data_IF_698562348694
#
_entry.id   IF_698562348694
#
_cell.length_a   1.000
_cell.length_b   1.000
_cell.length_c   1.000
_cell.angle_alpha   90.00
_cell.angle_beta   90.00
_cell.angle_gamma   90.00
#
_symmetry.space_group_name_H-M   'P 1'
#
loop_
_entity.id
_entity.type
_entity.pdbx_description
1 polymer ?
#
# COMPACT_ATOMS: atom_id res chain seq x y z
N UNK A 1 4.18 31.62 6.94
CA UNK A 1 3.39 30.60 6.20
C UNK A 1 4.28 30.03 4.97
N UNK A 2 4.23 29.18 4.13
CA UNK A 2 5.20 28.43 3.16
C UNK A 2 4.26 28.23 1.81
N UNK A 3 4.78 28.61 0.94
CA UNK A 3 3.59 27.96 -0.33
C UNK A 3 4.77 27.10 -1.14
N UNK A 4 3.89 25.98 -1.17
CA UNK A 4 4.74 24.62 -1.67
C UNK A 4 3.92 24.73 -3.23
N UNK A 5 5.07 24.89 -4.04
CA UNK A 5 4.53 24.66 -5.35
C UNK A 5 5.79 23.62 -6.16
N UNK A 6 5.26 23.08 -7.61
CA UNK A 6 6.08 22.49 -8.16
C UNK A 6 6.49 23.28 -9.71
N UNK A 7 7.75 22.72 -9.96
CA UNK A 7 8.72 23.25 -10.95
C UNK A 7 8.89 22.07 -12.27
N UNK A 8 8.96 22.34 -13.29
CA UNK A 8 9.64 21.20 -14.29
C UNK A 8 10.89 21.56 -14.12
N UNK A 9 12.05 20.64 -14.25
CA UNK A 9 13.07 20.86 -14.35
C UNK A 9 13.61 19.78 -15.50
N UNK A 10 14.50 20.57 -16.53
CA UNK A 10 15.02 19.79 -17.38
C UNK A 10 16.24 18.88 -17.10
N UNK A 11 16.28 17.56 -16.55
CA UNK A 11 17.42 16.59 -16.24
C UNK A 11 17.45 16.17 -17.55
N UNK A 12 18.86 15.92 -17.95
CA UNK A 12 19.76 15.12 -19.17
C UNK A 12 19.93 13.12 -18.27
N UNK A 13 19.00 12.86 -19.33
CA UNK A 13 18.84 10.91 -19.18
C UNK A 13 20.05 10.69 -18.74
N UNK A 14 21.31 11.10 -19.29
CA UNK A 14 22.84 10.69 -19.39
C UNK A 14 23.74 11.90 -19.58
N UNK A 15 25.31 11.90 -19.57
CA UNK A 15 26.18 12.88 -20.32
C UNK A 15 25.84 12.73 -21.96
N UNK A 16 25.35 14.09 -22.53
CA UNK A 16 25.09 14.43 -23.54
C UNK A 16 23.46 13.99 -24.29
N UNK A 17 22.82 13.04 -23.65
CA UNK A 17 21.53 12.35 -23.41
C UNK A 17 19.90 13.23 -23.75
N UNK A 18 18.73 12.99 -24.40
CA UNK A 18 17.70 13.71 -24.03
C UNK A 18 17.58 13.98 -22.78
N UNK A 19 16.94 15.11 -23.06
CA UNK A 19 16.65 15.82 -21.64
C UNK A 19 15.01 15.32 -21.08
N UNK A 20 14.75 14.56 -20.07
CA UNK A 20 14.13 14.54 -19.29
C UNK A 20 13.30 15.14 -18.13
N UNK A 21 11.93 16.02 -18.70
CA UNK A 21 11.33 16.64 -17.74
C UNK A 21 10.68 15.74 -16.66
N UNK A 22 11.30 16.70 -15.11
CA UNK A 22 11.40 15.86 -14.30
C UNK A 22 10.65 17.38 -12.76
N UNK A 23 9.17 17.33 -12.63
CA UNK A 23 8.58 18.05 -11.97
C UNK A 23 9.58 17.77 -10.59
N UNK A 24 9.52 18.77 -9.92
CA UNK A 24 9.82 18.78 -8.24
C UNK A 24 8.96 19.78 -7.56
N UNK A 25 8.89 19.50 -6.60
CA UNK A 25 8.49 20.30 -5.55
C UNK A 25 9.41 21.33 -4.80
N UNK A 26 9.14 22.73 -4.70
CA UNK A 26 9.94 23.61 -4.06
C UNK A 26 8.96 24.49 -3.23
N UNK A 27 9.41 24.89 -2.30
CA UNK A 27 8.93 25.92 -1.02
C UNK A 27 9.58 27.02 -1.11
N UNK A 28 8.30 28.22 -1.03
CA UNK A 28 8.52 29.53 -0.83
C UNK A 28 8.14 29.72 0.55
N UNK A 29 9.10 30.81 1.01
CA UNK A 29 8.36 31.34 2.56
C UNK A 29 8.28 32.62 2.24
N UNK A 30 6.53 32.52 2.74
CA UNK A 30 6.09 34.02 2.74
C UNK A 30 5.74 34.82 3.89
N UNK A 31 6.38 36.15 4.01
CA UNK A 31 6.26 36.68 5.22
C UNK A 31 4.97 36.84 6.07
N UNK A 32 4.99 37.08 7.42
CA UNK A 32 4.02 36.98 7.98
C UNK A 32 2.84 37.98 7.78
N UNK A 33 3.30 39.41 6.90
CA UNK A 33 2.25 40.47 6.74
C UNK A 33 1.82 39.72 5.55
N UNK A 34 2.29 39.00 4.59
CA UNK A 34 1.66 38.67 2.97
C UNK A 34 0.45 37.57 3.26
N UNK A 35 1.23 36.88 4.88
CA UNK A 35 0.27 35.31 5.31
C UNK A 35 -1.04 36.05 5.51
N UNK A 36 -0.79 37.15 6.52
CA UNK A 36 -1.95 37.56 7.16
C UNK A 36 -3.05 37.93 6.16
N UNK A 37 -2.26 39.14 4.94
CA UNK A 37 -2.99 39.49 3.84
C UNK A 37 -3.74 38.76 3.28
N UNK A 38 -3.71 37.48 2.73
CA UNK A 38 -4.24 36.59 2.61
C UNK A 38 -5.26 35.71 3.27
N UNK A 39 -5.07 35.40 4.37
CA UNK A 39 -5.70 34.87 4.92
C UNK A 39 -6.77 35.41 5.19
N UNK A 40 -6.96 37.02 5.17
CA UNK A 40 -7.43 38.26 5.58
C UNK A 40 -8.86 38.31 4.40
N UNK A 41 -7.91 38.44 3.26
CA UNK A 41 -8.85 37.97 2.08
C UNK A 41 -9.57 36.58 1.68
N UNK A 42 -9.25 35.79 1.94
CA UNK A 42 -10.17 34.57 2.41
C UNK A 42 -10.96 34.81 3.07
N UNK A 43 -10.93 35.15 4.39
CA UNK A 43 -11.99 35.02 5.60
C UNK A 43 -12.98 36.24 4.61
N UNK A 44 -12.74 36.94 4.37
CA UNK A 44 -13.36 38.41 3.35
C UNK A 44 -14.60 37.86 2.14
N UNK A 45 -13.41 37.01 1.79
CA UNK A 45 -14.35 35.91 0.06
C UNK A 45 -14.97 34.64 0.73
N UNK A 46 -15.02 34.08 2.24
CA UNK A 46 -15.30 33.38 2.69
C UNK A 46 -14.97 31.85 1.97
N UNK A 47 -13.78 31.66 2.14
CA UNK A 47 -12.91 30.48 1.29
C UNK A 47 -12.07 30.11 2.39
N UNK A 48 -11.82 28.50 3.13
CA UNK A 48 -11.34 28.15 3.43
C UNK A 48 -10.20 27.48 2.58
N UNK A 49 -9.18 28.43 2.35
CA UNK A 49 -7.76 27.81 1.67
C UNK A 49 -7.17 26.55 2.47
N UNK A 50 -6.72 25.21 1.59
CA UNK A 50 -6.39 23.92 2.11
C UNK A 50 -4.96 24.23 2.97
N UNK A 51 -4.92 24.39 3.80
CA UNK A 51 -3.34 25.20 4.72
C UNK A 51 -3.28 23.88 5.64
N UNK A 52 -2.12 23.26 5.96
CA UNK A 52 -1.40 22.69 6.81
C UNK A 52 -0.56 23.02 7.54
N UNK A 53 -0.51 22.68 8.66
CA UNK A 53 0.27 23.42 10.20
C UNK A 53 0.97 22.47 10.48
N UNK A 54 2.35 22.58 9.65
CA UNK A 54 3.20 22.06 10.60
C UNK A 54 3.59 22.54 12.19
N UNK A 55 3.59 21.24 13.29
CA UNK A 55 3.91 21.43 14.67
C UNK A 55 4.59 21.41 15.13
N UNK A 56 5.86 22.12 15.01
CA UNK A 56 7.20 21.98 15.04
C UNK A 56 7.61 20.84 16.59
N UNK A 57 7.06 21.04 17.28
CA UNK A 57 7.78 20.39 18.23
C UNK A 57 6.45 18.72 18.60
N UNK A 58 5.89 18.38 17.17
CA UNK A 58 4.91 17.51 17.10
C UNK A 58 5.68 17.15 15.70
N UNK A 59 6.33 17.49 14.89
CA UNK A 59 7.24 17.15 13.93
C UNK A 59 6.10 16.63 12.62
N UNK A 60 4.56 17.42 13.01
CA UNK A 60 3.67 16.57 12.70
C UNK A 60 3.09 17.92 11.44
N UNK A 61 1.82 17.73 10.73
CA UNK A 61 0.82 18.19 9.52
C UNK A 61 0.14 18.38 10.32
N UNK A 62 -1.05 18.90 10.98
CA UNK A 62 -2.26 18.79 11.42
C UNK A 62 -3.22 19.42 10.53
N UNK A 63 -4.03 18.90 9.58
CA UNK A 63 -5.34 19.22 8.82
C UNK A 63 -6.15 20.08 9.94
N UNK A 64 -6.25 21.11 8.99
CA UNK A 64 -7.39 22.16 10.10
C UNK A 64 -8.66 21.48 9.72
N UNK A 65 -9.45 21.52 10.56
CA UNK A 65 -11.24 20.75 10.59
C UNK A 65 -11.91 22.29 10.41
N UNK A 66 -12.49 22.64 9.40
CA UNK A 66 -13.55 23.79 9.62
C UNK A 66 -14.99 23.74 9.95
N UNK A 67 -15.37 22.65 10.41
CA UNK A 67 -16.90 22.23 11.03
C UNK A 67 -18.37 22.84 10.16
N UNK A 68 -18.76 23.44 10.51
CA UNK A 68 -20.01 23.97 9.92
C UNK A 68 -19.84 24.85 8.90
N UNK A 69 -18.85 25.34 9.57
CA UNK A 69 -18.12 26.80 9.01
C UNK A 69 -18.15 26.29 6.96
N UNK A 70 -17.38 25.30 7.19
CA UNK A 70 -17.49 24.78 5.79
C UNK A 70 -18.75 24.71 5.08
N UNK A 71 -19.36 23.87 5.13
CA UNK A 71 -20.82 23.38 4.76
C UNK A 71 -21.76 24.92 4.71
N UNK A 72 -21.42 25.88 5.61
CA UNK A 72 -22.29 27.32 5.22
C UNK A 72 -21.36 28.02 4.33
N UNK A 73 -20.34 28.34 3.86
CA UNK A 73 -19.66 28.61 3.19
C UNK A 73 -19.40 28.18 1.89
N UNK A 74 -19.62 27.01 1.64
CA UNK A 74 -19.41 25.91 0.34
C UNK A 74 -21.24 26.17 -0.14
N UNK A 75 -21.91 26.44 0.90
CA UNK A 75 -23.30 26.41 0.32
C UNK A 75 -23.58 27.87 -0.43
N UNK A 76 -23.28 29.01 0.01
CA UNK A 76 -23.14 30.29 -0.51
C UNK A 76 -22.65 30.48 -2.13
N UNK A 77 -23.26 30.61 -2.69
CA UNK A 77 -23.27 30.99 -4.36
C UNK A 77 -23.81 29.73 -4.72
N UNK A 78 -23.94 28.22 -4.16
CA UNK A 78 -24.40 27.34 -5.21
C UNK A 78 -25.70 26.24 -4.25
N UNK A 79 -26.46 27.06 -5.47
CA UNK A 79 -27.61 26.69 -4.65
C UNK A 79 -28.21 25.12 -4.87
N UNK A 80 -27.34 24.42 -5.88
CA UNK A 80 -26.84 22.90 -6.20
C UNK A 80 -26.37 21.79 -4.82
N UNK A 81 -25.21 22.97 -4.52
CA UNK A 81 -24.88 21.86 -3.19
C UNK A 81 -25.62 22.41 -2.12
N UNK A 82 -26.07 23.70 -1.95
CA UNK A 82 -26.99 24.23 -0.39
C UNK A 82 -28.53 22.88 -0.48
N UNK A 83 -28.96 22.38 -1.59
CA UNK A 83 -30.29 21.56 -1.44
C UNK A 83 -29.38 20.13 -1.44
N UNK A 84 -28.07 19.82 -1.16
CA UNK A 84 -28.16 18.49 -1.17
C UNK A 84 -27.91 18.42 0.67
N UNK A 85 -28.09 19.28 1.55
CA UNK A 85 -27.53 19.59 2.54
C UNK A 85 -28.35 18.80 3.80
N UNK A 86 -28.16 17.78 4.44
CA UNK A 86 -29.89 16.77 4.82
C UNK A 86 -29.99 17.62 5.90
N UNK A 87 -29.37 18.47 6.74
CA UNK A 87 -30.04 18.97 7.86
C UNK A 87 -29.41 20.37 8.25
N UNK A 88 -29.48 21.38 6.67
CA UNK A 88 -28.93 22.91 6.88
C UNK A 88 -29.48 23.42 7.87
N UNK A 89 -28.19 24.08 8.17
CA UNK A 89 -28.21 25.09 8.99
C UNK A 89 -29.26 26.78 8.69
N UNK A 90 -30.12 27.47 9.41
CA UNK A 90 -31.40 28.10 9.01
C UNK A 90 -30.48 29.41 7.88
N UNK A 91 -29.36 29.61 8.03
CA UNK A 91 -29.04 30.73 6.87
C UNK A 91 -28.81 30.31 5.85
N UNK A 92 -28.51 28.73 5.31
CA UNK A 92 -28.33 28.41 4.09
C UNK A 92 -29.48 27.83 3.05
N UNK A 93 -30.92 28.13 3.76
CA UNK A 93 -32.14 28.69 2.96
C UNK A 93 -32.23 29.87 1.88
N UNK A 94 -31.01 30.99 2.74
CA UNK A 94 -31.01 31.98 2.08
C UNK A 94 -30.36 31.87 0.38
N UNK A 95 -30.07 31.14 0.15
CA UNK A 95 -28.66 30.20 -0.94
C UNK A 95 -29.71 29.43 -2.01
N UNK A 96 -30.53 29.17 -1.36
CA UNK A 96 -31.61 28.02 -2.78
C UNK A 96 -31.86 29.22 -3.28
N UNK A 97 -32.33 30.27 -3.21
CA UNK A 97 -32.57 31.33 -4.69
C UNK A 97 -31.36 32.52 -5.24
N UNK A 98 -31.14 32.07 -6.70
CA UNK A 98 -30.06 32.63 -6.81
C UNK A 98 -30.22 34.38 -6.70
N UNK A 99 -29.61 35.21 -6.78
CA UNK A 99 -29.55 36.91 -6.13
C UNK A 99 -30.13 36.84 -8.12
N UNK A 100 -31.30 37.85 -8.15
CA UNK A 100 -32.26 38.46 -9.11
C UNK A 100 -30.65 39.32 -9.42
N UNK A 101 -31.02 39.76 -10.95
CA UNK A 101 -30.35 40.26 -11.75
C UNK A 101 -28.35 40.31 -11.85
N UNK A 102 -28.06 38.93 -11.25
CA UNK A 102 -26.94 38.63 -11.28
C UNK A 102 -26.28 37.59 -12.56
N UNK A 103 -25.52 37.50 -12.95
CA UNK A 103 -24.49 36.51 -13.58
C UNK A 103 -22.87 36.56 -13.69
N UNK A 104 -23.11 35.09 -14.20
CA UNK A 104 -21.30 34.78 -14.17
C UNK A 104 -20.93 34.65 -15.37
N UNK A 105 -20.35 35.01 -16.38
CA UNK A 105 -19.58 34.82 -17.32
C UNK A 105 -18.20 34.35 -17.41
N UNK A 106 -18.56 32.63 -18.37
CA UNK A 106 -16.86 32.15 -17.82
C UNK A 106 -16.30 33.23 -19.24
N UNK A 107 -14.75 33.16 -19.15
CA UNK A 107 -13.80 33.87 -19.94
C UNK A 107 -12.51 32.60 -20.27
N UNK A 108 -12.31 32.99 -21.64
CA UNK A 108 -10.85 31.63 -21.98
C UNK A 108 -9.88 32.71 -21.57
N UNK A 109 -8.95 32.27 -20.56
CA UNK A 109 -7.65 33.10 -20.01
C UNK A 109 -6.50 32.27 -20.53
N UNK A 110 -5.41 32.96 -21.19
CA UNK A 110 -3.79 32.09 -21.59
C UNK A 110 -3.03 32.57 -20.56
N UNK A 111 -3.45 33.46 -19.52
CA UNK A 111 -3.06 34.03 -18.47
C UNK A 111 -3.19 33.32 -17.27
N UNK A 112 -2.04 32.83 -16.40
CA UNK A 112 -2.51 31.88 -14.95
C UNK A 112 -2.57 33.11 -13.85
N UNK A 113 -2.92 34.26 -14.04
CA UNK A 113 -2.80 35.48 -13.01
C UNK A 113 -4.07 36.33 -13.52
N UNK A 114 -4.89 35.70 -14.84
CA UNK A 114 -6.05 36.31 -15.43
C UNK A 114 -7.30 35.66 -14.79
N UNK A 115 -8.47 36.39 -14.21
CA UNK A 115 -9.40 35.34 -13.99
C UNK A 115 -10.17 35.07 -15.18
N UNK A 116 -10.93 33.59 -15.06
CA UNK A 116 -11.57 33.45 -15.66
C UNK A 116 -12.87 33.73 -16.15
N UNK A 117 -13.45 34.46 -15.57
CA UNK A 117 -14.60 34.76 -15.38
C UNK A 117 -14.83 36.47 -15.31
N UNK A 118 -16.41 37.07 -15.50
CA UNK A 118 -16.93 38.15 -15.06
C UNK A 118 -18.55 37.82 -14.43
N UNK A 119 -18.18 38.69 -13.42
CA UNK A 119 -19.56 38.90 -12.25
C UNK A 119 -20.15 40.02 -13.12
N UNK A 120 -21.78 39.99 -13.21
CA UNK A 120 -22.85 41.31 -13.46
C UNK A 120 -23.38 41.44 -12.51
N UNK A 121 -23.60 42.54 -12.00
CA UNK A 121 -25.13 42.59 -10.95
C UNK A 121 -25.43 43.92 -11.51
N UNK A 122 -26.96 43.95 -11.59
CA UNK A 122 -27.91 45.40 -12.13
C UNK A 122 -27.37 45.43 -13.25
N UNK A 123 -26.43 44.71 -14.50
CA UNK A 123 -25.95 45.18 -15.40
C UNK A 123 -24.66 45.55 -15.79
N UNK A 124 -24.31 46.18 -14.91
CA UNK A 124 -23.15 46.18 -14.08
C UNK A 124 -21.59 45.12 -13.71
N UNK A 125 -20.84 45.36 -14.59
CA UNK A 125 -19.57 45.05 -14.39
C UNK A 125 -19.04 44.98 -12.45
N UNK A 126 -19.00 43.88 -11.89
CA UNK A 126 -18.73 44.13 -10.56
C UNK A 126 -17.09 43.97 -10.45
N UNK A 127 -16.38 45.10 -9.75
CA UNK A 127 -14.88 45.13 -9.51
C UNK A 127 -14.33 43.68 -8.94
N UNK A 128 -13.79 43.24 -9.41
CA UNK A 128 -13.69 41.70 -8.47
C UNK A 128 -11.90 42.11 -7.28
N UNK A 129 -11.08 43.11 -7.74
CA UNK A 129 -10.44 43.47 -7.23
C UNK A 129 -10.27 44.20 -6.11
N UNK A 130 -11.52 45.07 -6.24
CA UNK A 130 -12.17 45.64 -4.87
C UNK A 130 -12.61 44.99 -4.14
N UNK A 131 -11.61 45.16 -2.49
CA UNK A 131 -12.00 44.45 -1.29
C UNK A 131 -12.50 45.69 -0.52
N UNK A 132 -14.17 45.53 -0.76
CA UNK A 132 -15.10 46.12 0.07
C UNK A 132 -16.45 45.28 0.63
N UNK A 133 -16.96 45.89 1.76
CA UNK A 133 -17.96 45.23 2.18
C UNK A 133 -19.15 44.69 1.09
N UNK A 134 -19.56 45.65 0.75
CA UNK A 134 -20.82 46.22 -0.80
C UNK A 134 -20.23 44.82 -1.61
N UNK A 135 -18.66 45.07 -2.25
CA UNK A 135 -18.69 44.05 -3.33
C UNK A 135 -18.68 42.66 -3.11
N UNK A 136 -18.02 42.18 -1.82
CA UNK A 136 -17.58 40.86 -1.20
C UNK A 136 -19.46 40.42 -0.69
N UNK A 137 -20.31 41.68 -0.41
CA UNK A 137 -21.43 40.72 -0.36
C UNK A 137 -21.96 40.07 -1.44
N UNK A 138 -21.76 41.01 -2.61
CA UNK A 138 -22.57 40.34 -4.24
C UNK A 138 -21.77 39.02 -4.63
N UNK A 139 -20.63 39.24 -4.24
CA UNK A 139 -19.96 37.70 -4.87
C UNK A 139 -20.02 36.70 -4.27
N UNK A 140 -19.70 36.40 -2.50
CA UNK A 140 -20.25 35.41 -2.26
C UNK A 140 -21.66 34.50 -2.29
N UNK A 141 -22.58 35.40 -2.82
CA UNK A 141 -24.02 34.87 -3.33
C UNK A 141 -24.21 34.60 -4.65
N UNK A 142 -23.71 34.54 -4.82
CA UNK A 142 -22.99 34.58 -6.85
C UNK A 142 -21.88 33.48 -7.08
N UNK A 143 -20.81 33.71 -6.41
CA UNK A 143 -19.81 32.74 -6.49
C UNK A 143 -19.62 31.16 -5.76
N UNK A 144 -19.19 30.49 -6.74
CA UNK A 144 -18.65 28.91 -5.78
C UNK A 144 -17.59 29.36 -4.93
N UNK A 145 -17.41 28.29 -3.62
CA UNK A 145 -16.30 28.52 -3.08
C UNK A 145 -15.35 28.97 -3.26
N UNK A 146 -15.26 27.98 -4.76
CA UNK A 146 -13.75 27.48 -5.69
C UNK A 146 -13.69 29.20 -6.50
N UNK A 147 -14.66 29.64 -6.92
CA UNK A 147 -14.54 30.99 -7.67
C UNK A 147 -14.08 31.96 -6.95
N UNK A 148 -14.51 31.92 -5.63
CA UNK A 148 -14.04 33.29 -4.22
C UNK A 148 -12.86 32.56 -4.57
N UNK A 149 -12.13 31.56 -4.44
CA UNK A 149 -10.81 31.57 -4.00
C UNK A 149 -9.83 32.22 -5.31
N UNK A 150 -9.96 31.89 -6.41
CA UNK A 150 -9.57 32.46 -7.72
C UNK A 150 -9.95 34.07 -7.59
N UNK A 151 -10.93 34.97 -6.83
CA UNK A 151 -10.93 36.33 -6.65
C UNK A 151 -9.89 36.25 -5.57
N UNK A 152 -9.44 35.45 -4.14
CA UNK A 152 -8.35 35.98 -3.38
C UNK A 152 -6.98 36.06 -4.08
N UNK A 153 -6.83 34.88 -5.03
CA UNK A 153 -5.55 34.59 -5.70
C UNK A 153 -5.36 36.02 -6.59
N UNK A 154 -6.21 36.43 -7.55
CA UNK A 154 -6.69 38.02 -8.43
C UNK A 154 -6.17 39.17 -7.50
N UNK A 155 -6.91 38.88 -6.36
CA UNK A 155 -6.62 40.10 -5.56
C UNK A 155 -4.81 40.49 -4.97
N UNK A 156 -4.50 39.06 -4.40
CA UNK A 156 -3.31 38.59 -4.24
C UNK A 156 -2.10 38.82 -4.99
N UNK A 157 -2.60 38.72 -6.20
CA UNK A 157 -1.62 38.72 -7.59
C UNK A 157 -1.22 37.39 -7.60
N UNK A 158 -1.50 36.38 -7.48
CA UNK A 158 -1.13 35.45 -7.50
C UNK A 158 -1.30 34.74 -8.66
N UNK A 159 -0.71 33.14 -8.68
CA UNK A 159 -1.44 32.33 -9.78
C UNK A 159 -3.04 31.96 -9.51
N UNK A 160 -3.76 32.02 -10.37
CA UNK A 160 -4.74 31.13 -10.37
C UNK A 160 -4.49 29.80 -10.23
N UNK A 161 -5.23 28.66 -9.28
CA UNK A 161 -4.74 27.31 -9.29
C UNK A 161 -5.68 26.60 -10.52
N UNK A 162 -5.29 25.97 -10.86
CA UNK A 162 -5.93 24.64 -11.58
C UNK A 162 -7.17 24.48 -10.84
N UNK A 163 -8.12 23.69 -11.46
CA UNK A 163 -9.84 23.27 -10.91
C UNK A 163 -9.78 21.94 -11.60
N UNK A 164 -8.80 21.53 -12.17
CA UNK A 164 -8.46 19.91 -12.64
C UNK A 164 -8.85 19.20 -11.09
N UNK A 165 -9.46 18.34 -11.27
CA UNK A 165 -10.04 17.22 -10.58
C UNK A 165 -8.51 16.39 -9.97
N UNK A 166 -7.97 16.31 -9.18
CA UNK A 166 -7.01 15.29 -8.83
C UNK A 166 -7.77 13.86 -8.56
N UNK A 167 -6.86 13.43 -10.02
CA UNK A 167 -7.17 12.03 -10.45
C UNK A 167 -6.95 11.18 -9.24
N UNK A 168 -6.99 10.40 -8.13
CA UNK A 168 -6.66 9.67 -7.29
C UNK A 168 -6.33 8.09 -8.00
N UNK A 169 -7.41 7.93 -9.09
CA UNK A 169 -7.06 6.37 -9.65
C UNK A 169 -5.92 6.94 -10.91
N UNK A 170 -5.82 8.31 -11.25
CA UNK A 170 -4.20 8.09 -11.91
C UNK A 170 -3.25 8.19 -11.14
N UNK A 171 -3.27 8.69 -9.93
CA UNK A 171 -2.10 8.43 -8.96
C UNK A 171 -1.98 7.09 -8.61
N UNK A 172 -2.61 6.45 -8.16
CA UNK A 172 -2.51 4.99 -7.61
C UNK A 172 -1.76 4.32 -8.51
N UNK A 173 -2.20 4.59 -10.09
CA UNK A 173 -1.94 4.11 -11.43
C UNK A 173 -0.59 4.15 -11.44
N UNK A 174 -0.26 5.00 -11.19
CA UNK A 174 1.38 5.74 -11.57
C UNK A 174 2.15 4.90 -9.80
N UNK A 175 1.95 5.80 -9.00
CA UNK A 175 2.60 4.81 -7.62
C UNK A 175 2.41 3.58 -7.70
N UNK A 176 1.66 2.26 -8.39
CA UNK A 176 1.88 1.60 -8.73
C UNK A 176 2.18 1.26 -9.55
N UNK A 177 2.69 1.50 -10.90
CA UNK A 177 3.97 1.41 -12.09
C UNK A 177 4.90 1.86 -11.82
N UNK A 178 4.95 2.78 -10.68
CA UNK A 178 6.91 3.56 -10.29
C UNK A 178 7.03 2.16 -9.13
N UNK A 179 6.25 1.71 -8.43
CA UNK A 179 6.84 0.65 -7.46
C UNK A 179 7.08 -0.63 -8.22
N UNK A 180 6.06 -1.41 -9.51
CA UNK A 180 6.70 -2.03 -10.17
C UNK A 180 8.15 -2.24 -10.27
N UNK A 181 8.29 -0.83 -11.39
CA UNK A 181 10.06 -0.78 -11.97
C UNK A 181 10.78 -0.80 -10.97
N UNK A 182 10.56 -0.16 -9.76
CA UNK A 182 11.72 -0.32 -8.73
C UNK A 182 11.64 -2.07 -8.42
N UNK A 183 10.90 -2.84 -8.15
CA UNK A 183 10.92 -3.94 -8.12
C UNK A 183 11.89 -4.76 -9.17
N UNK A 184 11.63 -4.45 -10.31
CA UNK A 184 12.18 -4.72 -11.49
C UNK A 184 13.72 -4.47 -11.64
N UNK A 185 13.85 -3.10 -11.36
CA UNK A 185 15.18 -2.42 -11.65
C UNK A 185 16.39 -3.17 -10.40
N UNK A 186 15.30 -3.91 -9.21
CA UNK A 186 15.96 -4.94 -8.21
C UNK A 186 16.61 -6.11 -7.95
N UNK A 187 15.83 -6.57 -9.74
CA UNK A 187 15.96 -7.77 -10.29
C UNK A 187 14.84 -8.71 -10.06
N UNK A 188 13.25 -8.50 -9.54
CA UNK A 188 12.42 -8.95 -9.76
C UNK A 188 11.81 -8.91 -11.11
N UNK A 189 11.49 -10.68 -11.42
CA UNK A 189 10.96 -10.50 -12.73
C UNK A 189 9.34 -10.22 -13.13
N UNK A 190 9.32 -9.59 -14.76
CA UNK A 190 8.05 -9.33 -14.83
C UNK A 190 6.88 -9.85 -14.58
N UNK A 191 6.86 -11.06 -14.58
CA UNK A 191 5.95 -12.24 -14.30
C UNK A 191 5.47 -12.21 -12.74
N UNK A 192 6.56 -11.54 -11.80
CA UNK A 192 6.38 -11.23 -10.23
C UNK A 192 6.10 -9.87 -10.27
N UNK A 193 6.69 -8.92 -11.07
CA UNK A 193 5.61 -7.86 -11.23
C UNK A 193 4.59 -7.47 -11.33
N UNK A 194 3.52 -8.49 -11.91
CA UNK A 194 2.30 -8.11 -12.72
C UNK A 194 2.54 -7.29 -13.74
N UNK A 195 3.70 -6.74 -14.26
CA UNK A 195 3.82 -6.41 -15.41
C UNK A 195 3.62 -6.92 -17.20
N UNK A 196 3.59 -8.54 -16.66
CA UNK A 196 3.22 -9.43 -17.52
C UNK A 196 2.31 -10.56 -16.86
N UNK A 197 1.71 -10.56 -18.01
CA UNK A 197 0.45 -11.86 -18.05
C UNK A 197 0.76 -12.74 -17.56
N UNK A 198 -0.31 -13.32 -16.69
CA UNK A 198 -0.10 -15.20 -16.62
C UNK A 198 -1.19 -15.83 -16.66
N UNK A 199 -1.35 -16.98 -16.99
CA UNK A 199 -2.57 -17.93 -17.17
C UNK A 199 -3.19 -18.27 -15.89
N UNK A 200 -2.52 -18.12 -14.95
CA UNK A 200 -3.52 -17.88 -13.52
C UNK A 200 -2.95 -16.34 -13.25
N UNK A 201 -4.39 -15.82 -13.25
CA UNK A 201 -4.07 -14.55 -12.20
C UNK A 201 -4.01 -14.80 -10.81
N UNK A 202 -3.86 -16.05 -10.50
CA UNK A 202 -3.32 -16.43 -9.58
C UNK A 202 -1.81 -16.33 -9.40
N UNK A 203 -1.46 -14.71 -9.55
CA UNK A 203 -0.47 -13.70 -8.82
C UNK A 203 -0.83 -13.47 -7.39
N UNK A 204 -1.14 -14.44 -6.68
CA UNK A 204 -0.72 -14.60 -4.72
C UNK A 204 -1.61 -13.44 -4.35
N UNK A 205 -2.82 -12.86 -4.53
CA UNK A 205 -3.54 -12.66 -3.12
C UNK A 205 -3.58 -14.16 -2.18
N UNK A 206 -2.42 -14.41 -1.79
CA UNK A 206 -2.10 -14.67 -0.58
C UNK A 206 -3.63 -14.79 0.21
N UNK A 207 -3.71 -16.10 0.92
CA UNK A 207 -5.41 -16.17 1.47
C UNK A 207 -5.62 -14.99 2.04
N UNK A 208 -6.95 -14.15 2.14
CA UNK A 208 -7.02 -12.86 2.66
C UNK A 208 -7.30 -13.04 3.96
N UNK A 209 -6.08 -12.65 4.65
CA UNK A 209 -5.88 -12.74 6.41
C UNK A 209 -7.59 -12.07 7.14
N UNK A 210 -7.78 -12.74 8.32
CA UNK A 210 -8.65 -12.56 8.84
C UNK A 210 -8.19 -11.08 9.88
N UNK A 211 -9.03 -10.02 9.89
CA UNK A 211 -9.24 -9.10 10.69
C UNK A 211 -9.60 -9.78 11.78
N UNK A 212 -8.44 -8.65 12.61
CA UNK A 212 -8.70 -8.92 14.19
C UNK A 212 -9.15 -7.23 14.44
N UNK A 213 -10.79 -8.25 15.51
CA UNK A 213 -11.73 -7.01 16.40
C UNK A 213 -10.75 -6.49 17.55
N UNK A 214 -10.81 -5.18 17.86
CA UNK A 214 -10.39 -4.35 18.51
C UNK A 214 -10.07 -5.37 20.05
N UNK A 215 -10.94 -5.91 20.39
CA UNK A 215 -11.45 -7.13 21.84
C UNK A 215 -10.17 -7.93 21.69
N UNK A 216 -9.77 -8.64 20.50
CA UNK A 216 -8.44 -9.90 20.31
C UNK A 216 -7.19 -9.21 20.10
N UNK A 217 -7.01 -7.89 20.29
CA UNK A 217 -5.73 -7.03 20.18
C UNK A 217 -5.00 -7.63 21.52
N UNK A 218 -3.32 -7.88 21.03
CA UNK A 218 -2.37 -7.93 22.41
C UNK A 218 -1.90 -6.58 22.13
N UNK A 219 -0.80 -6.35 23.15
CA UNK A 219 -0.32 -5.22 23.15
C UNK A 219 1.07 -5.63 22.49
N UNK A 220 1.63 -4.96 21.53
CA UNK A 220 2.78 -5.01 20.72
C UNK A 220 3.99 -5.63 21.54
N UNK A 221 4.44 -5.22 22.63
CA UNK A 221 5.54 -5.48 23.56
C UNK A 221 4.87 -6.80 24.65
N UNK A 222 3.78 -7.24 24.59
CA UNK A 222 3.41 -8.37 25.27
C UNK A 222 3.67 -9.54 23.84
N UNK A 223 3.44 -9.17 22.56
CA UNK A 223 3.25 -9.84 21.40
C UNK A 223 4.81 -10.44 21.39
N UNK A 224 5.54 -9.52 20.88
CA UNK A 224 7.11 -9.47 21.30
C UNK A 224 7.65 -10.39 22.06
N UNK A 225 7.04 -10.19 23.39
CA UNK A 225 7.96 -10.88 24.51
C UNK A 225 7.81 -12.61 24.17
N UNK A 226 6.35 -12.85 23.93
CA UNK A 226 6.15 -14.08 24.05
C UNK A 226 6.97 -14.52 22.45
N UNK A 227 7.26 -13.96 21.75
CA UNK A 227 7.55 -14.15 20.46
C UNK A 227 9.01 -14.70 20.77
N UNK A 228 9.70 -14.39 21.71
CA UNK A 228 10.73 -14.04 22.03
C UNK A 228 11.18 -15.51 23.11
N UNK A 229 10.03 -15.92 24.21
CA UNK A 229 10.53 -16.78 25.10
C UNK A 229 10.17 -18.17 24.69
N UNK A 230 10.71 -19.07 25.13
CA UNK A 230 10.59 -20.78 24.65
C UNK A 230 9.57 -21.60 25.25
N UNK A 231 9.04 -20.75 26.35
CA UNK A 231 7.69 -21.42 27.05
C UNK A 231 6.33 -21.32 26.93
N UNK A 232 5.74 -22.59 26.45
CA UNK A 232 4.28 -22.40 25.79
C UNK A 232 3.43 -22.03 27.03
N UNK A 233 3.69 -21.83 28.31
CA UNK A 233 3.02 -21.94 29.48
C UNK A 233 2.27 -20.93 29.95
N UNK A 234 3.09 -20.07 29.29
CA UNK A 234 3.03 -18.40 29.52
C UNK A 234 1.58 -17.80 29.15
N UNK A 235 1.17 -18.57 27.87
CA UNK A 235 0.21 -18.33 26.87
C UNK A 235 -1.04 -18.20 27.09
N UNK A 236 -1.64 -17.89 28.55
CA UNK A 236 -3.08 -18.48 28.67
C UNK A 236 -4.12 -17.83 27.70
N UNK A 237 -4.29 -16.62 27.42
CA UNK A 237 -4.82 -15.92 27.31
C UNK A 237 -4.97 -15.72 25.58
N UNK A 238 -3.94 -15.62 24.91
CA UNK A 238 -3.09 -15.66 23.28
C UNK A 238 -3.59 -17.20 22.72
N UNK A 239 -3.32 -17.97 23.84
CA UNK A 239 -3.30 -19.62 23.59
C UNK A 239 -4.90 -20.02 22.96
N UNK A 240 -6.18 -19.05 23.92
CA UNK A 240 -7.65 -19.04 23.98
C UNK A 240 -7.95 -18.55 22.42
N UNK A 241 -7.59 -17.77 22.20
CA UNK A 241 -7.70 -16.94 21.19
C UNK A 241 -7.19 -17.65 19.73
N UNK A 242 -6.40 -17.96 19.59
CA UNK A 242 -5.53 -19.14 18.71
C UNK A 242 -6.55 -20.08 18.43
N UNK A 243 -6.99 -21.17 19.94
CA UNK A 243 -7.21 -22.30 19.64
C UNK A 243 -8.68 -22.24 19.18
N UNK A 244 -9.65 -21.39 19.14
CA UNK A 244 -10.89 -20.38 18.65
C UNK A 244 -10.65 -20.61 17.53
N UNK A 245 -9.77 -19.65 16.70
CA UNK A 245 -9.69 -19.51 15.27
C UNK A 245 -9.25 -20.85 14.56
N UNK A 246 -8.96 -22.01 15.13
CA UNK A 246 -8.37 -23.26 14.45
C UNK A 246 -9.40 -23.65 14.57
N UNK A 247 -10.39 -23.68 15.31
CA UNK A 247 -11.62 -24.62 15.19
C UNK A 247 -12.18 -24.06 14.26
N UNK A 248 -12.41 -22.70 14.53
CA UNK A 248 -13.38 -21.80 13.02
C UNK A 248 -13.35 -22.40 12.25
N UNK A 249 -11.96 -22.32 11.57
CA UNK A 249 -11.21 -22.09 10.62
C UNK A 249 -11.41 -24.00 9.70
N UNK A 250 -11.08 -24.73 11.01
CA UNK A 250 -10.99 -26.36 10.23
C UNK A 250 -12.65 -26.86 10.21
N UNK A 251 -13.92 -26.32 10.95
CA UNK A 251 -14.76 -26.44 10.48
C UNK A 251 -15.11 -25.94 9.19
N UNK A 252 -15.03 -24.78 8.70
CA UNK A 252 -15.12 -23.98 8.02
C UNK A 252 -14.64 -24.65 6.44
N UNK A 253 -13.30 -25.44 6.32
CA UNK A 253 -12.48 -25.78 5.41
C UNK A 253 -12.16 -27.47 5.32
N UNK A 254 -12.98 -27.90 6.21
CA UNK A 254 -13.11 -29.52 6.65
C UNK A 254 -13.83 -30.37 5.20
N UNK A 255 -15.04 -29.26 5.15
CA UNK A 255 -16.34 -30.01 4.24
C UNK A 255 -15.55 -29.95 2.58
N UNK A 256 -14.62 -28.84 2.47
CA UNK A 256 -14.26 -28.19 1.15
C UNK A 256 -13.41 -28.55 0.79
N UNK A 257 -11.91 -29.14 1.85
CA UNK A 257 -10.76 -30.10 1.09
C UNK A 257 -10.45 -31.82 2.00
N UNK A 258 -11.94 -32.02 2.28
CA UNK A 258 -11.85 -33.48 2.78
C UNK A 258 -10.70 -33.98 4.11
N UNK A 259 -11.00 -32.87 4.62
CA UNK A 259 -9.68 -32.60 5.84
C UNK A 259 -10.30 -34.22 6.63
N UNK A 260 -9.02 -35.01 7.60
CA UNK A 260 -9.51 -36.35 8.50
C UNK A 260 -10.65 -35.82 9.48
N UNK A 261 -11.53 -36.56 10.29
CA UNK A 261 -11.78 -36.10 11.20
C UNK A 261 -10.72 -36.19 12.36
N UNK A 262 -10.66 -35.22 12.78
CA UNK A 262 -10.10 -34.85 13.94
C UNK A 262 -11.45 -34.67 15.45
N UNK A 263 -10.81 -34.93 16.67
CA UNK A 263 -11.67 -34.90 17.92
C UNK A 263 -11.70 -33.48 18.05
N UNK A 264 -12.63 -32.64 18.79
CA UNK A 264 -12.02 -31.23 19.79
C UNK A 264 -11.37 -31.07 20.70
N UNK A 265 -10.70 -32.67 21.35
CA UNK A 265 -9.86 -32.89 22.17
C UNK A 265 -8.20 -32.69 21.79
N UNK A 266 -8.00 -32.85 20.27
CA UNK A 266 -7.15 -33.22 19.76
C UNK A 266 -6.59 -32.09 18.22
N UNK A 267 -7.85 -30.98 18.09
CA UNK A 267 -7.14 -30.12 17.61
C UNK A 267 -5.98 -29.15 17.82
N UNK A 268 -5.32 -29.49 17.37
CA UNK A 268 -3.57 -28.77 18.04
C UNK A 268 -3.03 -28.23 16.51
N UNK A 269 -2.36 -27.43 16.44
CA UNK A 269 -1.45 -26.50 15.54
C UNK A 269 -0.31 -27.52 14.82
N UNK A 270 0.62 -28.30 15.35
CA UNK A 270 1.55 -29.77 14.91
C UNK A 270 0.88 -30.42 14.30
N UNK A 271 -0.38 -30.95 14.94
CA UNK A 271 -1.18 -32.00 14.46
C UNK A 271 -2.50 -31.79 13.21
N UNK A 272 -2.57 -30.68 12.87
CA UNK A 272 -3.21 -30.27 11.67
C UNK A 272 -1.96 -30.04 10.75
N UNK A 273 -1.21 -29.75 10.73
CA UNK A 273 0.23 -28.71 9.77
C UNK A 273 0.52 -30.62 9.65
N UNK A 274 0.54 -31.56 10.71
CA UNK A 274 0.67 -33.00 10.17
C UNK A 274 -0.14 -33.94 9.22
N UNK A 275 -1.66 -33.69 9.59
CA UNK A 275 -2.60 -33.86 9.18
C UNK A 275 -2.89 -33.28 7.31
N UNK A 276 -2.38 -31.97 7.18
CA UNK A 276 -2.11 -31.53 6.20
C UNK A 276 -0.84 -31.46 5.10
N UNK A 277 0.20 -32.41 5.73
CA UNK A 277 1.40 -32.08 4.82
C UNK A 277 1.28 -32.51 3.61
N UNK A 278 0.85 -32.96 3.15
CA UNK A 278 0.11 -33.40 1.41
C UNK A 278 -0.98 -32.47 0.47
N UNK A 279 -0.68 -31.14 1.66
CA UNK A 279 -2.03 -30.12 0.73
C UNK A 279 -1.68 -28.81 1.70
N UNK A 280 -0.76 -28.14 0.89
CA UNK A 280 0.02 -27.30 1.34
C UNK A 280 -0.75 -25.94 1.11
N UNK A 281 -1.91 -26.22 -0.15
CA UNK A 281 -2.76 -24.59 -0.35
C UNK A 281 -3.55 -24.75 1.18
N UNK A 282 -3.69 -25.97 1.96
CA UNK A 282 -4.69 -25.79 3.07
C UNK A 282 -3.87 -25.06 4.60
N UNK A 283 -2.49 -25.67 4.73
CA UNK A 283 -1.96 -24.58 5.12
C UNK A 283 -1.72 -23.30 5.25
N UNK A 284 -2.01 -22.68 3.89
CA UNK A 284 -1.61 -21.50 3.83
C UNK A 284 -2.83 -20.82 3.53
N UNK A 285 -4.11 -21.53 3.39
CA UNK A 285 -5.53 -20.99 4.07
C UNK A 285 -5.33 -20.90 5.39
N UNK A 286 -5.01 -21.58 6.51
CA UNK A 286 -4.91 -21.83 7.53
C UNK A 286 -3.91 -20.74 8.27
N UNK A 287 -2.96 -20.72 8.14
CA UNK A 287 -2.06 -19.27 8.35
C UNK A 287 -2.24 -17.84 8.44
N UNK A 288 -3.27 -17.93 7.02
CA UNK A 288 -3.83 -16.44 7.14
C UNK A 288 -5.35 -16.40 8.06
N UNK A 289 -6.25 -17.56 8.58
CA UNK A 289 -7.00 -17.33 9.49
C UNK A 289 -6.46 -16.94 10.51
N UNK A 290 -5.30 -17.50 11.30
CA UNK A 290 -4.79 -17.09 12.71
C UNK A 290 -4.48 -15.62 12.97
N UNK A 291 -4.93 -15.12 14.13
CA UNK A 291 -5.37 -13.87 14.53
C UNK A 291 -3.32 -13.61 14.95
N UNK A 292 -2.81 -14.56 15.11
CA UNK A 292 -1.38 -14.43 15.96
C UNK A 292 -0.28 -15.78 14.83
N UNK A 293 -0.28 -15.54 13.66
CA UNK A 293 0.06 -16.90 12.99
C UNK A 293 1.89 -17.53 13.22
N UNK A 294 2.68 -15.71 13.76
CA UNK A 294 3.88 -16.38 14.23
C UNK A 294 3.61 -17.15 15.29
N UNK A 295 3.17 -16.91 16.14
CA UNK A 295 3.06 -17.73 17.61
C UNK A 295 2.72 -19.12 17.40
N UNK A 296 1.95 -19.63 16.46
CA UNK A 296 1.53 -20.52 15.64
C UNK A 296 2.78 -21.48 14.97
N UNK A 297 3.45 -20.73 14.24
CA UNK A 297 4.11 -21.58 13.72
C UNK A 297 5.56 -21.92 14.78
N UNK A 298 5.50 -20.93 15.81
CA UNK A 298 6.94 -20.95 16.53
C UNK A 298 6.77 -21.93 17.52
N UNK A 299 5.10 -23.11 17.46
CA UNK A 299 4.84 -24.39 18.29
C UNK A 299 5.19 -25.30 17.23
N UNK A 300 5.84 -25.06 15.92
CA UNK A 300 5.79 -26.22 15.11
C UNK A 300 7.34 -26.84 15.06
N UNK A 301 7.73 -27.73 15.19
CA UNK A 301 8.86 -28.70 15.04
C UNK A 301 9.98 -27.85 13.99
N UNK A 302 10.70 -27.12 13.95
CA UNK A 302 11.78 -26.66 13.16
C UNK A 302 11.64 -27.71 11.97
N UNK A 303 11.52 -28.83 11.80
CA UNK A 303 11.53 -29.56 11.41
C UNK A 303 9.95 -29.74 10.07
N UNK A 304 9.10 -29.51 10.95
CA UNK A 304 7.76 -29.46 9.96
C UNK A 304 7.89 -28.11 9.24
N UNK A 305 8.96 -27.66 9.80
CA UNK A 305 8.64 -25.84 8.94
C UNK A 305 9.42 -26.41 7.60
N UNK A 306 10.78 -26.84 7.75
CA UNK A 306 11.47 -27.14 6.77
C UNK A 306 10.81 -27.98 5.56
N UNK A 307 10.25 -28.82 6.17
CA UNK A 307 9.44 -29.90 5.44
C UNK A 307 8.51 -29.01 4.32
N UNK A 308 7.40 -28.02 5.33
CA UNK A 308 6.54 -27.24 4.39
C UNK A 308 7.00 -26.30 3.19
N UNK A 309 8.56 -25.56 4.13
CA UNK A 309 8.92 -24.85 3.14
C UNK A 309 9.36 -25.76 1.59
N UNK A 310 10.33 -26.34 1.88
CA UNK A 310 10.32 -27.47 0.69
C UNK A 310 9.55 -27.82 0.03
N UNK A 311 7.76 -27.74 0.18
CA UNK A 311 6.97 -28.15 -0.84
C UNK A 311 6.66 -27.04 -1.65
N UNK A 312 6.59 -25.49 -0.67
CA UNK A 312 6.35 -24.79 -1.24
C UNK A 312 7.50 -24.18 -2.27
N UNK A 313 8.73 -24.69 -2.21
CA UNK A 313 10.27 -24.36 -2.76
C UNK A 313 9.62 -25.22 -4.46
N UNK A 314 8.92 -26.24 -3.94
CA UNK A 314 8.71 -26.88 -5.47
C UNK A 314 7.20 -26.47 -6.33
N UNK A 315 6.88 -26.37 -5.31
CA UNK A 315 5.31 -25.21 -6.10
C UNK A 315 5.90 -24.31 -6.60
N UNK A 316 6.64 -23.29 -6.13
CA UNK A 316 6.94 -21.97 -6.67
C UNK A 316 8.09 -22.47 -8.39
N UNK A 317 8.43 -23.09 -8.20
CA UNK A 317 9.59 -24.04 -9.38
C UNK A 317 8.30 -24.46 -10.24
N UNK A 318 8.09 -25.51 -9.95
CA UNK A 318 6.40 -25.86 -10.96
C UNK A 318 5.78 -24.58 -11.36
N UNK A 319 5.59 -23.50 -10.99
CA UNK A 319 4.26 -22.73 -11.34
C UNK A 319 5.44 -21.51 -12.12
N UNK A 320 6.77 -21.31 -12.10
CA UNK A 320 7.61 -20.80 -12.73
C UNK A 320 7.53 -21.12 -14.31
N UNK A 321 7.85 -23.13 -14.23
CA UNK A 321 7.99 -23.48 -15.58
C UNK A 321 6.83 -23.32 -16.31
N UNK A 322 5.21 -23.46 -15.42
CA UNK A 322 3.67 -23.29 -16.02
C UNK A 322 4.28 -21.96 -16.92
N UNK A 323 4.70 -20.82 -16.41
CA UNK A 323 4.40 -19.60 -16.52
C UNK A 323 5.22 -19.47 -17.65
N UNK A 324 6.59 -20.03 -17.62
CA UNK A 324 7.45 -19.61 -19.00
C UNK A 324 7.05 -20.93 -20.10
N UNK A 325 6.08 -21.67 -20.07
CA UNK A 325 5.94 -22.83 -21.04
C UNK A 325 4.75 -21.97 -22.15
N UNK A 326 4.10 -21.15 -21.51
CA UNK A 326 3.41 -20.09 -22.13
C UNK A 326 3.86 -18.92 -22.97
N UNK A 327 5.19 -18.53 -22.59
CA UNK A 327 6.02 -17.18 -22.42
C UNK A 327 6.07 -16.42 -24.18
N UNK A 328 4.97 -16.14 -25.00
CA UNK A 328 5.24 -15.45 -26.04
C UNK A 328 7.35 -15.03 -26.21
N UNK A 329 7.39 -14.52 -25.39
CA UNK A 329 9.47 -13.94 -25.61
C UNK A 329 9.71 -14.89 -25.97
N UNK A 330 9.67 -16.17 -25.29
CA UNK A 330 10.51 -17.63 -25.09
C UNK A 330 10.78 -18.44 -26.68
N UNK A 331 11.43 -18.30 -26.95
CA UNK A 331 11.76 -19.42 -28.40
C UNK A 331 11.02 -20.96 -27.84
N UNK A 332 10.54 -21.49 -29.16
CA UNK A 332 9.43 -22.46 -29.00
C UNK A 332 10.39 -23.73 -28.65
N UNK A 333 11.47 -24.08 -28.77
CA UNK A 333 11.84 -25.66 -28.08
C UNK A 333 12.33 -25.33 -27.09
N UNK A 334 12.16 -23.56 -26.28
CA UNK A 334 12.68 -23.28 -24.84
C UNK A 334 11.15 -23.86 -24.21
N UNK A 335 9.79 -23.39 -24.74
CA UNK A 335 8.80 -23.82 -23.95
C UNK A 335 8.42 -25.01 -24.30
N UNK A 336 8.32 -25.95 -25.33
CA UNK A 336 8.28 -27.22 -25.08
C UNK A 336 9.18 -27.72 -24.46
N UNK A 337 10.58 -27.11 -23.98
CA UNK A 337 11.56 -28.03 -23.21
C UNK A 337 10.40 -28.10 -21.40
N UNK A 338 10.35 -26.43 -21.15
CA UNK A 338 9.26 -26.31 -20.07
C UNK A 338 7.81 -27.41 -19.93
N UNK A 339 7.10 -27.66 -21.25
CA UNK A 339 6.00 -28.39 -20.87
C UNK A 339 6.57 -29.60 -21.16
N UNK A 340 7.77 -30.11 -21.32
CA UNK A 340 7.99 -31.37 -21.62
C UNK A 340 8.38 -32.06 -19.90
N UNK A 341 9.24 -31.62 -19.25
CA UNK A 341 9.87 -31.09 -18.18
C UNK A 341 8.24 -31.37 -16.79
N UNK A 342 7.31 -30.58 -17.03
CA UNK A 342 6.01 -30.20 -16.61
C UNK A 342 5.88 -31.35 -16.65
N UNK A 343 4.91 -31.79 -17.75
CA UNK A 343 4.63 -33.55 -17.99
C UNK A 343 5.30 -34.43 -17.48
N UNK A 344 6.60 -34.57 -17.22
CA UNK A 344 7.21 -35.64 -16.65
C UNK A 344 7.15 -35.30 -15.27
N UNK A 345 6.85 -34.47 -14.86
CA UNK A 345 6.49 -34.29 -13.36
C UNK A 345 5.27 -34.86 -12.95
N UNK A 346 4.53 -34.55 -13.58
CA UNK A 346 2.81 -34.41 -13.41
C UNK A 346 2.39 -36.52 -13.55
N UNK A 347 3.42 -36.93 -14.87
CA UNK A 347 2.73 -38.36 -14.71
C UNK A 347 3.86 -39.23 -13.61
N UNK A 348 4.53 -38.79 -12.90
CA UNK A 348 5.48 -39.24 -12.21
C UNK A 348 4.76 -39.85 -10.75
N UNK A 349 5.06 -40.92 -9.68
CA UNK A 349 4.32 -40.73 -8.55
C UNK A 349 4.77 -39.46 -7.94
N UNK A 350 3.82 -39.29 -7.13
CA UNK A 350 4.14 -38.00 -6.21
C UNK A 350 5.13 -37.56 -5.22
N UNK A 351 6.11 -39.16 -4.67
CA UNK A 351 7.18 -39.03 -4.34
C UNK A 351 8.27 -38.51 -5.35
N UNK A 352 8.07 -39.13 -6.78
CA UNK A 352 9.30 -38.60 -7.88
C UNK A 352 8.62 -37.25 -8.40
N UNK A 353 7.57 -36.68 -8.35
CA UNK A 353 7.43 -35.36 -9.21
C UNK A 353 8.53 -34.31 -8.52
N UNK A 354 8.54 -34.75 -7.19
CA UNK A 354 9.78 -33.38 -6.72
C UNK A 354 10.91 -33.61 -7.15
N UNK A 355 11.72 -34.82 -7.59
CA UNK A 355 13.04 -35.63 -7.63
C UNK A 355 12.98 -34.86 -9.14
N UNK A 356 12.00 -34.93 -9.86
CA UNK A 356 12.24 -34.27 -11.29
C UNK A 356 12.01 -32.68 -10.94
N UNK A 357 11.23 -31.93 -9.85
CA UNK A 357 10.99 -30.55 -10.45
C UNK A 357 12.64 -29.92 -9.80
N UNK A 358 12.97 -30.94 -8.80
CA UNK A 358 13.90 -30.78 -8.34
C UNK A 358 15.53 -30.99 -8.83
N UNK A 359 16.10 -31.49 -10.05
CA UNK A 359 16.98 -31.83 -10.80
C UNK A 359 17.78 -30.98 -11.36
N UNK A 360 18.87 -30.37 -10.29
CA UNK A 360 20.17 -29.61 -10.57
C UNK A 360 20.73 -29.48 -12.29
N UNK A 361 20.89 -30.40 -12.28
CA UNK A 361 21.20 -30.62 -14.50
C UNK A 361 20.41 -29.81 -14.99
N UNK A 362 19.10 -30.30 -14.96
CA UNK A 362 17.73 -29.45 -15.24
C UNK A 362 17.97 -27.91 -15.56
N UNK A 363 17.91 -27.70 -14.20
CA UNK A 363 17.97 -26.07 -13.71
C UNK A 363 19.46 -25.55 -14.13
N UNK A 364 20.43 -25.96 -14.08
CA UNK A 364 21.88 -25.50 -14.53
C UNK A 364 21.61 -25.44 -16.30
N UNK A 365 20.81 -26.76 -17.36
CA UNK A 365 20.93 -26.67 -18.18
C UNK A 365 19.63 -25.10 -18.63
N UNK A 366 19.01 -24.68 -17.76
CA UNK A 366 17.70 -24.28 -18.09
C UNK A 366 18.61 -22.38 -17.76
N UNK A 367 19.62 -22.43 -16.87
CA UNK A 367 20.00 -20.87 -16.59
C UNK A 367 21.08 -20.62 -17.77
N UNK A 368 21.36 -21.29 -18.77
CA UNK A 368 22.00 -21.14 -19.82
C UNK A 368 21.24 -20.52 -20.79
N UNK A 369 19.91 -20.19 -20.78
CA UNK A 369 19.13 -19.77 -22.01
C UNK A 369 17.83 -19.31 -21.58
N UNK A 370 17.85 -18.79 -20.25
CA UNK A 370 16.82 -18.14 -19.93
C UNK A 370 17.29 -17.06 -18.48
N UNK A 371 17.11 -15.74 -18.50
CA UNK A 371 17.58 -15.18 -17.64
C UNK A 371 17.70 -15.56 -16.07
N UNK A 372 18.23 -15.07 -15.10
CA UNK A 372 18.57 -15.62 -13.78
C UNK A 372 17.66 -14.95 -12.80
N UNK A 373 16.17 -13.93 -13.24
CA UNK A 373 15.71 -13.33 -12.36
C UNK A 373 14.15 -14.61 -12.76
N UNK A 374 13.88 -14.99 -13.82
CA UNK A 374 12.75 -16.20 -13.73
C UNK A 374 13.55 -17.28 -12.89
N UNK A 375 14.42 -17.49 -12.84
CA UNK A 375 14.99 -19.05 -12.34
C UNK A 375 14.43 -19.49 -10.86
N UNK A 376 13.51 -19.91 -10.39
CA UNK A 376 13.26 -20.13 -8.93
C UNK A 376 14.26 -20.89 -8.08
N UNK A 377 15.65 -21.06 -8.20
CA UNK A 377 16.37 -22.12 -7.65
C UNK A 377 17.09 -21.17 -6.16
N UNK A 378 17.31 -21.95 -5.58
CA UNK A 378 17.96 -21.31 -4.58
C UNK A 378 19.48 -20.94 -4.53
N UNK A 379 20.03 -19.41 -4.37
CA UNK A 379 21.13 -19.07 -4.81
C UNK A 379 22.21 -19.63 -4.24
N UNK A 380 23.47 -20.12 -4.04
CA UNK A 380 24.42 -20.77 -3.72
C UNK A 380 24.79 -20.38 -2.53
N UNK A 381 24.61 -18.73 -2.03
CA UNK A 381 25.15 -17.74 -0.98
C UNK A 381 24.24 -18.22 -0.35
N UNK A 382 22.42 -18.44 -0.46
CA UNK A 382 21.32 -18.89 0.47
C UNK A 382 21.82 -20.52 1.36
N UNK A 383 21.55 -20.42 2.73
CA UNK A 383 21.87 -21.71 2.78
C UNK A 383 20.62 -22.19 3.01
N UNK A 384 20.19 -23.69 2.87
CA UNK A 384 19.28 -24.53 2.66
C UNK A 384 18.10 -24.57 3.43
N UNK A 385 18.45 -24.62 4.99
CA UNK A 385 17.51 -24.44 5.86
C UNK A 385 16.99 -23.07 5.46
N UNK A 386 17.38 -21.98 5.66
CA UNK A 386 16.69 -20.69 5.49
C UNK A 386 16.24 -20.58 4.55
N UNK A 387 16.54 -21.09 3.27
CA UNK A 387 15.90 -21.24 2.01
C UNK A 387 14.11 -21.84 1.95
N UNK A 388 13.97 -22.95 2.75
CA UNK A 388 12.98 -22.91 3.16
C UNK A 388 12.30 -22.59 3.99
N UNK A 389 13.12 -21.73 5.01
CA UNK A 389 12.31 -20.60 6.07
C UNK A 389 11.46 -20.01 5.09
N UNK A 390 12.68 -19.17 4.33
CA UNK A 390 11.90 -18.08 3.72
C UNK A 390 10.48 -18.06 2.68
N UNK A 391 10.24 -19.27 2.25
CA UNK A 391 9.35 -20.08 1.45
C UNK A 391 7.95 -20.00 2.29
N UNK A 392 8.26 -19.93 3.67
CA UNK A 392 7.18 -20.14 4.55
C UNK A 392 6.64 -18.88 5.37
N UNK A 393 7.76 -17.60 5.58
CA UNK A 393 7.60 -16.49 6.11
C UNK A 393 6.48 -15.80 5.59
N UNK A 394 6.35 -15.78 3.81
CA UNK A 394 5.32 -15.43 2.90
C UNK A 394 3.67 -15.45 3.77
N UNK A 395 3.30 -16.94 4.60
CA UNK A 395 2.04 -17.28 4.83
C UNK A 395 2.18 -17.33 6.15
N UNK A 396 3.42 -17.01 7.08
CA UNK A 396 3.27 -17.03 8.52
C UNK A 396 3.37 -15.55 9.20
N UNK A 397 3.90 -15.16 8.62
CA UNK A 397 4.30 -13.45 9.23
C UNK A 397 3.14 -12.58 8.35
N UNK A 398 2.20 -12.09 9.92
CA UNK A 398 0.89 -11.52 9.33
C UNK A 398 1.08 -10.16 8.65
N UNK A 399 2.12 -9.40 9.29
CA UNK A 399 2.67 -8.35 8.21
C UNK A 399 3.02 -8.09 6.88
N UNK A 400 3.68 -9.35 6.33
CA UNK A 400 3.83 -9.84 5.44
C UNK A 400 3.72 -8.71 3.88
N UNK A 401 2.57 -8.63 3.85
CA UNK A 401 1.15 -8.01 2.80
C UNK A 401 2.03 -6.50 2.87
N UNK A 402 2.21 -5.70 4.00
CA UNK A 402 2.56 -4.72 3.99
C UNK A 402 4.22 -4.40 3.78
N UNK A 403 4.93 -5.33 4.24
CA UNK A 403 6.52 -5.06 3.64
C UNK A 403 6.01 -4.52 2.11
N UNK A 404 7.84 -4.32 1.64
CA UNK A 404 8.03 -4.30 -0.03
C UNK A 404 8.04 -5.10 -0.29
N UNK A 405 8.56 -6.81 0.24
CA UNK A 405 9.11 -7.98 -0.22
C UNK A 405 6.85 -8.62 -0.44
N UNK A 406 5.93 -8.50 0.63
CA UNK A 406 5.19 -9.00 0.69
C UNK A 406 3.94 -8.01 -0.57
N UNK A 407 4.46 -7.12 -0.99
CA UNK A 407 3.51 -6.41 -1.53
C UNK A 407 3.87 -6.58 -3.62
N UNK A 408 5.05 -7.81 -3.73
CA UNK A 408 5.63 -8.71 -4.75
C UNK A 408 5.18 -10.32 -4.18
N UNK A 409 5.11 -10.58 -5.45
CA UNK A 409 4.73 -12.30 -5.46
C UNK A 409 5.73 -13.17 -4.55
N UNK A 410 4.96 -14.24 -4.20
CA UNK A 410 5.52 -15.13 -2.96
C UNK A 410 7.27 -15.95 -4.09
N UNK A 411 7.26 -15.64 -5.11
CA UNK A 411 8.40 -16.07 -5.36
C UNK A 411 9.68 -15.61 -5.79
N UNK A 412 9.71 -14.49 -5.67
CA UNK A 412 10.68 -13.79 -5.89
C UNK A 412 11.87 -13.56 -4.33
N UNK A 413 11.59 -14.82 -4.03
CA UNK A 413 12.41 -14.59 -2.48
C UNK A 413 14.08 -14.76 -2.64
N UNK A 414 14.90 -14.93 -3.36
CA UNK A 414 16.39 -14.52 -4.01
C UNK A 414 16.48 -13.47 -3.77
N UNK A 415 16.49 -12.63 -4.60
CA UNK A 415 16.58 -10.94 -4.50
C UNK A 415 16.59 -10.21 -3.32
N UNK A 416 14.92 -10.63 -2.39
CA UNK A 416 14.91 -10.11 -1.16
C UNK A 416 15.59 -10.64 0.21
N UNK A 417 16.23 -11.72 0.39
CA UNK A 417 17.00 -12.63 1.11
C UNK A 417 18.58 -11.75 0.59
N UNK A 418 18.57 -11.45 -0.29
CA UNK A 418 19.85 -10.83 -1.04
C UNK A 418 20.34 -9.20 -0.30
N UNK A 419 19.46 -8.16 -0.62
CA UNK A 419 19.15 -7.15 -0.35
C UNK A 419 18.57 -6.59 0.88
N UNK A 420 18.01 -7.52 1.50
CA UNK A 420 17.61 -7.33 2.91
C UNK A 420 18.02 -7.98 4.25
N UNK A 421 18.98 -7.26 4.72
CA UNK A 421 20.12 -8.56 5.72
C UNK A 421 18.99 -8.85 7.12
N UNK A 422 18.00 -8.09 7.38
CA UNK A 422 16.57 -8.61 8.40
C UNK A 422 15.83 -9.51 7.77
N UNK A 423 15.95 -10.30 6.98
CA UNK A 423 15.75 -11.83 6.55
C UNK A 423 16.12 -12.32 6.54
N UNK A 424 17.98 -12.39 6.66
CA UNK A 424 18.73 -13.52 6.83
C UNK A 424 19.03 -13.46 8.71
N UNK A 425 18.72 -12.59 9.40
CA UNK A 425 18.62 -11.96 10.90
C UNK A 425 17.12 -12.74 11.09
N UNK A 426 16.36 -12.50 10.62
CA UNK A 426 15.02 -13.20 11.00
C UNK A 426 15.17 -15.01 10.51
N UNK A 427 15.26 -15.00 9.51
CA UNK A 427 15.95 -16.58 9.08
C UNK A 427 16.83 -17.55 10.78
N UNK A 428 17.61 -17.17 10.62
CA UNK A 428 18.85 -16.93 11.74
C UNK A 428 17.95 -17.49 13.05
N UNK A 429 17.42 -16.47 13.79
CA UNK A 429 16.32 -16.22 14.87
C UNK A 429 15.79 -17.16 15.08
N UNK A 430 14.97 -17.48 13.55
CA UNK A 430 13.60 -18.44 13.84
C UNK A 430 14.01 -19.88 14.11
N UNK A 431 15.16 -20.26 13.61
CA UNK A 431 16.37 -21.20 13.92
C UNK A 431 16.47 -21.51 15.01
N UNK A 432 17.03 -20.38 16.15
CA UNK A 432 17.27 -20.54 17.56
C UNK A 432 15.95 -20.47 18.65
N UNK A 433 14.48 -20.15 17.40
CA UNK A 433 13.18 -20.16 18.49
C UNK A 433 13.17 -19.46 18.66
N UNK A 434 13.83 -18.16 18.49
CA UNK A 434 13.58 -16.69 18.71
C UNK A 434 12.71 -15.68 17.05
N UNK A 435 11.56 -15.32 17.52
CA UNK A 435 10.16 -15.17 16.21
C UNK A 435 10.30 -13.36 16.39
N UNK A 436 10.97 -12.96 17.40
CA UNK A 436 10.42 -12.12 17.54
C UNK A 436 10.69 -10.70 16.67
N UNK A 437 11.68 -10.51 15.68
CA UNK A 437 12.10 -10.02 14.93
C UNK A 437 10.69 -9.94 13.87
N UNK A 438 10.07 -11.50 13.33
CA UNK A 438 8.67 -11.10 12.48
C UNK A 438 8.12 -9.76 12.80
N UNK A 439 8.21 -9.28 14.03
CA UNK A 439 7.29 -7.70 14.33
C UNK A 439 7.75 -6.80 13.78
N UNK A 440 9.17 -6.72 13.69
CA UNK A 440 10.03 -5.60 13.05
C UNK A 440 10.53 -5.80 11.83
N UNK A 441 10.08 -6.61 10.68
CA UNK A 441 10.11 -6.27 9.30
C UNK A 441 9.41 -5.34 9.19
N UNK A 442 10.49 -4.36 8.49
CA UNK A 442 10.36 -2.77 8.45
C UNK A 442 9.26 -2.48 7.50
N UNK A 443 8.02 -2.52 7.94
CA UNK A 443 6.98 -1.52 7.19
C UNK A 443 7.20 -0.22 7.61
N UNK A 444 7.59 0.71 6.44
CA UNK A 444 7.25 2.31 6.94
C UNK A 444 6.39 2.10 7.73
N UNK A 445 6.54 2.30 9.00
CA UNK A 445 5.47 2.57 10.49
C UNK A 445 3.97 2.71 9.55
N UNK A 446 2.72 2.02 9.25
CA UNK A 446 1.60 2.75 9.33
C UNK A 446 1.39 3.79 10.46
N UNK A 447 0.58 4.67 10.12
CA UNK A 447 0.20 5.94 11.04
C UNK A 447 -0.53 5.07 12.52
N UNK A 448 -1.52 4.07 12.61
CA UNK A 448 -2.09 3.46 13.17
C UNK A 448 -0.71 2.59 14.45
N UNK A 449 0.64 2.39 14.11
CA UNK A 449 1.76 1.71 14.60
C UNK A 449 2.42 2.29 15.23
N UNK A 450 2.55 4.37 14.46
CA UNK A 450 3.36 4.85 15.54
C UNK A 450 2.37 5.60 17.14
N UNK A 451 1.42 5.07 16.79
CA UNK A 451 0.43 5.72 17.89
C UNK A 451 0.74 4.38 19.34
N UNK A 452 0.81 3.26 18.81
CA UNK A 452 0.86 2.15 19.76
C UNK A 452 2.43 1.78 20.19
N UNK A 453 3.55 2.41 19.47
CA UNK A 453 4.79 2.36 20.38
C UNK A 453 5.33 3.70 20.93
N UNK A 454 4.58 4.92 21.31
CA UNK A 454 4.68 5.81 22.38
C UNK A 454 6.75 6.16 21.95
N UNK A 455 6.88 6.18 20.49
CA UNK A 455 8.17 6.95 19.88
C UNK A 455 7.73 7.33 18.40
N UNK A 456 8.24 9.09 18.70
CA UNK A 456 7.72 9.31 17.25
C UNK A 456 9.06 9.32 16.70
N UNK A 457 9.03 9.39 15.14
CA UNK A 457 10.00 9.17 14.32
C UNK A 457 11.45 10.32 14.49
N UNK A 458 12.58 9.58 14.50
CA UNK A 458 13.81 10.24 14.44
C UNK A 458 13.86 11.77 13.57
N UNK A 459 14.06 12.65 14.67
CA UNK A 459 14.45 13.74 14.26
C UNK A 459 15.26 13.85 13.53
N UNK A 460 14.96 14.58 12.05
CA UNK A 460 15.98 14.82 10.59
C UNK A 460 16.70 15.66 11.91
N UNK A 461 18.29 15.63 11.51
CA UNK A 461 19.51 16.90 12.21
C UNK A 461 18.52 18.11 11.97
N UNK A 462 18.16 19.28 12.56
CA UNK A 462 18.47 20.30 12.49
C UNK A 462 19.60 20.86 11.93
N UNK A 463 19.57 21.45 10.00
CA UNK A 463 20.69 22.31 9.70
C UNK A 463 20.70 23.37 10.41
N UNK A 464 21.65 23.90 11.60
CA UNK A 464 22.29 24.92 11.33
C UNK A 464 22.10 26.24 10.52
#
# INVERSE_FOLDING_TARGET
MQVYSYKDYDIPASEGGELISHESGFVTAISNETANEYLHTCGRMHVLPIFVILRHHESHFTGVQHGDLFLQWQAEGDPSYAAEIADPPDCVHEYLTPLADTRVNLLETESPHEIGFEVYSNGRIVPLREDSEAVNTVLWRVLTMRQRLDVAHYRMGWPILDDAEYQVEAMEQLMYTAERRMYEAAGVDPFATGTRATIHDECASGPKRHQLTSRSRMLVATYQELLRTASADDLTPAHSIKLEAVEIWYRKERGARNLHRLSTAEISVSRIVQACQTQVESLRGRFAYLPYPELAAKELEIAQLLEWGNSEDMISKKSALERLAVDPSLPVDQQEYCVQWIREADVAPAVNEWCILADATRWSRFREFVEPEYVRVRPPQVPDVEWAILHVLLFIIRRWGATTMGRTPLTALAPWYTSYPVLQILCAEILDGDWSAATTLQNGLTWEEWEDTGRYPPTFPSRK
#
